data_IF_865588983172
#
_entry.id   IF_865588983172
#
_cell.length_a   1.000
_cell.length_b   1.000
_cell.length_c   1.000
_cell.angle_alpha   90.00
_cell.angle_beta   90.00
_cell.angle_gamma   90.00
#
_symmetry.space_group_name_H-M   'P 1'
#
loop_
_entity.id
_entity.type
_entity.pdbx_description
1 polymer ?
#
# COMPACT_ATOMS: atom_id res chain seq x y z
N UNK A 1 -19.50 -5.88 -35.89
CA UNK A 1 -18.82 -6.52 -34.77
C UNK A 1 -17.69 -6.99 -34.79
N UNK A 2 -16.66 -6.28 -33.87
CA UNK A 2 -15.18 -7.00 -34.06
C UNK A 2 -15.08 -6.38 -32.79
N UNK A 3 -15.00 -6.85 -31.96
CA UNK A 3 -14.08 -6.65 -30.13
C UNK A 3 -13.70 -4.91 -29.90
N UNK A 4 -14.45 -4.44 -29.71
CA UNK A 4 -13.95 -3.19 -28.49
C UNK A 4 -14.10 -4.30 -27.15
N UNK A 5 -13.05 -4.82 -27.02
CA UNK A 5 -12.79 -4.70 -25.71
C UNK A 5 -12.16 -3.56 -25.13
N UNK A 6 -13.07 -2.71 -24.11
CA UNK A 6 -12.66 -1.45 -23.69
C UNK A 6 -11.45 -1.98 -22.55
N UNK A 7 -10.33 -1.80 -22.96
CA UNK A 7 -8.97 -1.48 -22.26
C UNK A 7 -9.00 -0.57 -21.47
N UNK A 8 -9.10 -0.86 -20.23
CA UNK A 8 -8.96 0.38 -19.22
C UNK A 8 -7.68 0.66 -19.70
N UNK A 9 -7.66 2.23 -20.05
CA UNK A 9 -6.38 2.81 -20.34
C UNK A 9 -5.34 2.64 -19.14
N UNK A 10 -3.83 1.76 -19.31
CA UNK A 10 -2.86 1.90 -17.84
C UNK A 10 -3.00 2.60 -16.94
N UNK A 11 -3.37 4.37 -17.73
CA UNK A 11 -3.40 5.39 -16.73
C UNK A 11 -4.69 5.60 -15.92
N UNK A 12 -5.98 4.99 -16.29
CA UNK A 12 -7.15 5.20 -15.44
C UNK A 12 -6.63 4.33 -14.19
N UNK A 13 -6.20 2.71 -14.33
CA UNK A 13 -5.82 2.04 -13.36
C UNK A 13 -4.98 2.61 -12.57
N UNK A 14 -3.52 3.03 -13.16
CA UNK A 14 -2.59 3.96 -12.43
C UNK A 14 -3.45 5.13 -11.34
N UNK A 15 -3.92 5.73 -11.92
CA UNK A 15 -5.47 6.92 -11.34
C UNK A 15 -5.05 6.53 -10.06
N UNK A 16 -5.85 4.49 -9.92
CA UNK A 16 -6.88 4.54 -9.25
C UNK A 16 -5.71 3.66 -7.55
N UNK A 17 -5.26 3.69 -8.43
CA UNK A 17 -3.61 2.89 -7.32
C UNK A 17 -2.89 3.77 -6.51
N UNK A 18 -2.72 5.06 -7.38
CA UNK A 18 -2.26 5.92 -7.07
C UNK A 18 -2.86 6.46 -5.88
N UNK A 19 -4.48 6.66 -6.28
CA UNK A 19 -5.39 7.52 -4.99
C UNK A 19 -5.02 6.45 -3.94
N UNK A 20 -4.89 5.26 -3.85
CA UNK A 20 -4.99 4.53 -2.95
C UNK A 20 -3.71 4.34 -2.12
N UNK A 21 -2.77 4.59 -2.46
CA UNK A 21 -1.47 4.72 -2.62
C UNK A 21 -1.14 5.73 -1.45
N UNK A 22 -1.42 7.01 -1.97
CA UNK A 22 -1.33 7.92 -1.57
C UNK A 22 -2.54 8.46 0.16
N UNK A 23 -3.62 7.99 -0.13
CA UNK A 23 -4.35 7.93 0.68
C UNK A 23 -3.33 6.31 1.75
N UNK A 24 -3.41 5.28 1.88
CA UNK A 24 -2.58 4.59 2.87
C UNK A 24 -1.19 5.35 3.58
N UNK A 25 -0.56 5.61 2.97
CA UNK A 25 0.47 7.12 3.19
C UNK A 25 0.10 7.81 4.12
N UNK A 26 -1.14 8.61 3.99
CA UNK A 26 -1.36 9.86 4.96
C UNK A 26 -2.20 9.24 6.35
N UNK A 27 -2.75 7.98 5.90
CA UNK A 27 -3.26 6.79 7.51
C UNK A 27 -1.97 6.77 8.09
N UNK A 28 -1.27 5.91 7.14
CA UNK A 28 0.06 5.71 8.44
C UNK A 28 1.17 6.77 8.55
N UNK A 29 0.97 8.21 7.99
CA UNK A 29 1.62 9.11 9.05
C UNK A 29 0.59 10.07 9.66
N UNK A 30 -0.56 9.41 9.69
CA UNK A 30 -1.64 10.29 10.91
C UNK A 30 -1.61 9.28 12.10
N UNK A 31 -1.78 8.30 12.01
CA UNK A 31 -1.15 6.87 13.24
C UNK A 31 -0.11 7.02 13.68
N UNK A 32 1.44 7.27 12.86
CA UNK A 32 2.68 7.89 13.02
C UNK A 32 2.70 9.32 14.27
N UNK A 33 1.96 10.25 13.78
CA UNK A 33 1.41 11.81 14.26
C UNK A 33 0.87 11.26 15.70
N UNK A 34 -0.03 10.16 15.94
CA UNK A 34 -0.86 9.76 17.32
C UNK A 34 -0.16 9.11 18.08
N UNK A 35 1.11 8.78 17.75
CA UNK A 35 1.97 8.74 18.64
C UNK A 35 2.46 6.81 18.77
N UNK A 36 1.68 6.39 17.46
CA UNK A 36 1.39 4.74 17.13
C UNK A 36 2.85 4.24 16.67
N UNK A 37 2.96 3.17 16.40
CA UNK A 37 4.14 2.30 15.88
C UNK A 37 3.38 1.49 14.37
N UNK A 38 2.95 1.91 13.67
CA UNK A 38 2.38 1.60 12.06
C UNK A 38 3.20 0.88 11.67
N UNK A 39 3.11 -0.24 11.03
CA UNK A 39 3.91 -0.69 9.83
C UNK A 39 2.96 -1.26 8.73
N UNK A 40 3.75 -1.06 6.93
CA UNK A 40 2.87 -1.81 6.35
C UNK A 40 2.50 -3.35 6.30
N UNK A 41 1.15 -3.55 6.33
CA UNK A 41 0.66 -4.94 6.40
C UNK A 41 0.39 -5.32 4.77
N UNK A 42 -0.29 -5.15 4.85
CA UNK A 42 -0.37 -5.67 2.83
C UNK A 42 1.30 -4.92 2.47
N UNK A 43 1.84 -5.72 1.56
CA UNK A 43 3.01 -5.24 0.40
C UNK A 43 2.57 -4.67 -0.78
N UNK A 44 2.67 -3.47 -0.74
CA UNK A 44 2.73 -2.09 -1.39
C UNK A 44 1.55 -1.18 -1.36
N UNK A 45 0.70 -1.08 -0.53
CA UNK A 45 -0.45 -0.63 -0.29
C UNK A 45 -0.09 0.64 -0.04
N UNK A 46 1.41 1.34 -0.02
CA UNK A 46 1.94 2.33 -0.05
C UNK A 46 2.98 2.84 -1.54
N UNK A 47 2.81 1.68 -2.37
CA UNK A 47 3.31 1.87 -3.40
C UNK A 47 2.14 1.90 -4.53
N UNK A 48 2.74 2.23 -5.97
CA UNK A 48 1.95 1.91 -7.21
C UNK A 48 2.49 1.30 -8.54
N UNK A 49 3.52 0.93 -8.24
CA UNK A 49 3.94 -0.57 -9.19
C UNK A 49 3.44 -1.44 -9.44
N UNK A 50 2.90 -1.59 -10.76
CA UNK A 50 2.38 -2.36 -11.41
C UNK A 50 3.43 -3.50 -12.27
N UNK A 51 2.88 -4.67 -12.21
CA UNK A 51 3.55 -5.87 -12.70
C UNK A 51 2.94 -6.29 -13.89
N UNK A 52 3.56 -5.97 -15.29
CA UNK A 52 2.87 -6.06 -16.19
C UNK A 52 2.60 -8.06 -16.76
N UNK A 53 3.57 -8.31 -16.78
CA UNK A 53 3.80 -9.77 -17.13
C UNK A 53 3.34 -10.93 -16.12
N UNK A 54 3.69 -10.19 -14.56
CA UNK A 54 2.94 -11.50 -13.64
C UNK A 54 1.99 -11.05 -12.63
N UNK A 55 0.70 -11.69 -12.85
CA UNK A 55 0.04 -11.30 -11.70
C UNK A 55 -0.21 -11.60 -10.58
N UNK A 56 -0.06 -11.01 -9.11
CA UNK A 56 0.50 -11.73 -8.08
C UNK A 56 -1.15 -11.53 -7.39
N UNK A 57 -1.63 -12.26 -6.66
CA UNK A 57 -2.63 -12.46 -5.83
C UNK A 57 -2.57 -12.77 -4.50
N UNK A 58 -2.11 -11.90 -3.57
CA UNK A 58 -1.82 -11.90 -2.09
C UNK A 58 -2.78 -12.30 -1.32
N UNK A 59 -2.67 -12.51 -0.29
CA UNK A 59 -3.68 -12.84 1.11
C UNK A 59 -4.12 -11.42 0.80
N UNK A 60 -5.72 -10.96 1.10
CA UNK A 60 -6.12 -10.25 1.24
C UNK A 60 -6.00 -9.81 3.18
N UNK A 61 -5.23 -8.95 3.50
CA UNK A 61 -5.10 -8.34 4.89
C UNK A 61 -5.18 -6.56 4.93
N UNK A 62 -5.82 -6.25 6.30
CA UNK A 62 -5.74 -4.95 5.66
C UNK A 62 -4.66 -4.22 5.48
N UNK A 63 -4.28 -2.82 5.14
CA UNK A 63 -2.96 -2.21 4.51
C UNK A 63 -2.32 -1.67 5.32
N UNK A 64 -2.66 -1.41 6.99
CA UNK A 64 -1.60 -1.05 7.94
C UNK A 64 -1.84 -1.94 9.27
N UNK A 65 -0.62 -2.35 10.03
CA UNK A 65 -0.56 -2.79 11.44
C UNK A 65 -0.13 -1.65 12.52
N UNK A 66 -0.62 -1.97 13.71
CA UNK A 66 0.06 -0.91 14.65
C UNK A 66 0.97 -1.90 15.73
N UNK A 67 1.92 -1.82 15.76
CA UNK A 67 2.56 -3.32 16.74
C UNK A 67 2.22 -3.18 18.01
N UNK A 68 2.28 -1.66 18.22
CA UNK A 68 1.79 -1.94 20.15
C UNK A 68 1.15 -2.14 20.71
N UNK A 69 -0.68 -2.45 19.58
CA UNK A 69 -1.44 -2.47 20.30
C UNK A 69 -2.84 -4.05 18.79
N UNK A 70 -1.68 -4.34 18.24
CA UNK A 70 -2.22 -5.08 17.16
C UNK A 70 -3.44 -4.54 16.37
N UNK A 71 -3.61 -3.51 16.45
CA UNK A 71 -4.54 -2.96 15.58
C UNK A 71 -4.46 -2.82 14.16
N UNK A 72 -5.54 -3.47 12.98
CA UNK A 72 -5.10 -3.44 11.93
C UNK A 72 -5.85 -2.27 11.00
N UNK A 73 -5.75 -1.69 10.25
CA UNK A 73 -6.45 -0.46 9.27
C UNK A 73 -6.53 -0.27 7.64
N UNK A 74 -7.53 -0.56 7.43
CA UNK A 74 -7.28 -0.36 5.99
C UNK A 74 -7.61 0.98 5.40
N UNK A 75 -7.00 1.29 4.67
CA UNK A 75 -7.01 2.43 3.96
C UNK A 75 -8.51 2.45 2.95
N UNK A 76 -9.21 3.66 2.93
CA UNK A 76 -10.23 3.78 2.00
C UNK A 76 -9.94 4.96 1.63
N UNK A 77 -9.23 5.50 0.59
CA UNK A 77 -9.04 6.89 -0.43
C UNK A 77 -10.14 6.86 -1.27
N UNK A 78 -10.79 8.30 -0.99
CA UNK A 78 -11.68 8.55 -1.96
C UNK A 78 -11.40 10.07 -2.57
N UNK A 79 -11.97 10.32 -4.18
CA UNK A 79 -11.97 11.72 -4.53
C UNK A 79 -13.43 12.80 -4.10
N UNK A 80 -14.21 11.49 -3.80
CA UNK A 80 -15.73 11.79 -3.02
C UNK A 80 -15.33 10.94 -2.19
N UNK A 81 -15.82 11.90 -1.17
CA UNK A 81 -15.46 11.24 0.07
C UNK A 81 -17.17 10.54 0.59
N UNK A 82 -17.21 9.19 0.78
CA UNK A 82 -18.73 8.40 0.64
C UNK A 82 -17.92 7.16 1.95
N UNK A 83 -18.49 6.24 2.68
CA UNK A 83 -18.44 5.28 3.54
C UNK A 83 -18.66 4.04 2.40
N UNK A 84 -18.31 3.84 1.26
CA UNK A 84 -18.14 2.45 0.32
C UNK A 84 -17.10 1.60 -0.18
N UNK A 85 -17.61 0.21 -0.13
CA UNK A 85 -16.37 -0.88 -0.51
C UNK A 85 -17.77 -1.63 -1.67
N UNK A 86 -16.71 -2.24 -2.27
CA UNK A 86 -17.20 -3.28 -3.66
C UNK A 86 -17.26 -4.88 -2.65
N UNK A 87 -18.05 -5.21 -3.04
CA UNK A 87 -18.31 -6.60 -2.24
C UNK A 87 -19.32 -7.31 -3.75
N UNK A 88 -18.88 -8.82 -3.26
CA UNK A 88 -19.46 -9.61 -4.07
C UNK A 88 -20.53 -10.67 -3.25
N UNK A 89 -21.77 -11.13 -3.13
CA UNK A 89 -22.33 -12.04 -2.80
C UNK A 89 -21.92 -13.45 -3.56
N UNK A 90 -21.27 -13.66 -4.85
CA UNK A 90 -20.84 -14.92 -5.03
C UNK A 90 -19.64 -15.54 -4.53
N UNK A 91 -18.30 -14.78 -4.35
CA UNK A 91 -17.33 -14.98 -3.81
C UNK A 91 -17.02 -14.36 -2.77
N UNK A 92 -16.85 -15.42 -1.80
CA UNK A 92 -17.26 -14.49 -0.34
C UNK A 92 -15.60 -14.42 -0.35
N UNK A 93 -14.66 -14.59 -0.51
CA UNK A 93 -12.80 -13.90 -0.72
C UNK A 93 -12.90 -12.47 -1.21
N UNK A 94 -14.45 -11.75 -2.18
CA UNK A 94 -14.55 -11.19 -2.57
C UNK A 94 -15.41 -9.99 -1.78
N UNK A 95 -16.03 -10.45 -0.54
CA UNK A 95 -16.67 -9.49 0.54
C UNK A 95 -15.92 -8.21 0.76
N UNK A 96 -16.84 -7.27 0.74
CA UNK A 96 -15.84 -6.00 1.61
C UNK A 96 -15.20 -6.60 3.05
N UNK A 97 -15.82 -7.20 3.86
CA UNK A 97 -15.03 -7.32 4.92
C UNK A 97 -13.88 -8.78 5.04
N UNK A 98 -13.87 -8.85 4.21
CA UNK A 98 -13.10 -10.77 3.97
C UNK A 98 -11.64 -10.27 4.36
N UNK A 99 -11.49 -11.42 5.34
CA UNK A 99 -9.53 -10.32 5.90
C UNK A 99 -9.73 -9.64 7.09
N UNK A 100 -10.94 -8.95 7.11
CA UNK A 100 -10.93 -8.06 8.43
C UNK A 100 -11.77 -8.64 9.74
N UNK A 101 -11.41 -8.47 10.58
CA UNK A 101 -11.73 -8.74 12.37
C UNK A 101 -12.76 -7.54 12.58
N UNK A 102 -13.40 -7.55 13.62
CA UNK A 102 -14.45 -6.89 14.48
C UNK A 102 -13.93 -5.33 15.16
N UNK A 103 -12.31 -5.94 15.32
CA UNK A 103 -12.08 -4.71 15.53
C UNK A 103 -10.62 -3.99 15.05
N UNK A 104 -10.61 -4.52 13.96
CA UNK A 104 -10.00 -3.53 12.53
C UNK A 104 -10.86 -2.51 12.44
N UNK A 105 -10.06 -1.03 11.59
CA UNK A 105 -10.14 -0.19 11.26
C UNK A 105 -10.76 0.50 9.61
N UNK A 106 -11.43 0.89 9.30
CA UNK A 106 -11.27 1.90 8.32
C UNK A 106 -10.89 3.09 8.26
N UNK A 107 -10.42 3.41 7.67
CA UNK A 107 -9.38 4.59 7.53
C UNK A 107 -9.81 5.24 6.26
N UNK A 108 -11.03 6.63 6.23
CA UNK A 108 -11.76 7.63 5.45
C UNK A 108 -10.89 8.62 4.93
N UNK A 109 -10.22 8.30 3.87
CA UNK A 109 -9.16 10.10 3.38
C UNK A 109 -9.63 10.48 2.34
N UNK A 110 -9.95 11.93 1.99
CA UNK A 110 -10.26 12.43 1.00
C UNK A 110 -9.00 13.20 -0.24
N UNK A 111 -9.03 12.26 -1.17
CA UNK A 111 -7.86 12.69 -2.08
C UNK A 111 -8.14 13.83 -3.24
N UNK A 112 -7.60 14.80 -3.69
CA UNK A 112 -7.37 15.66 -4.60
C UNK A 112 -6.75 15.71 -5.54
N UNK A 113 -6.88 15.82 -6.84
CA UNK A 113 -6.02 16.10 -8.13
C UNK A 113 -5.43 17.47 -7.91
N UNK A 114 -4.01 17.66 -8.11
CA UNK A 114 -3.14 18.47 -8.01
C UNK A 114 -2.55 18.84 -9.25
N UNK A 115 -2.45 18.14 -10.23
CA UNK A 115 -1.51 18.22 -11.43
C UNK A 115 -2.44 17.45 -12.79
N UNK A 116 -1.51 17.48 -13.35
CA UNK A 116 -2.15 16.64 -14.80
C UNK A 116 -1.79 15.21 -14.91
N UNK A 117 -0.51 14.75 -14.57
CA UNK A 117 -0.19 13.75 -14.53
C UNK A 117 -1.43 12.66 -13.33
N UNK A 118 -0.97 11.26 -13.61
CA UNK A 118 -1.99 10.44 -13.37
C UNK A 118 -1.45 9.80 -11.77
N UNK A 119 -0.37 10.54 -11.24
CA UNK A 119 0.25 10.11 -9.86
C UNK A 119 0.21 11.29 -9.11
N UNK A 120 -0.58 12.81 -9.73
CA UNK A 120 -0.53 14.17 -8.90
C UNK A 120 -1.93 14.20 -8.44
N UNK A 121 -2.02 13.08 -7.04
CA UNK A 121 -3.10 13.18 -6.34
C UNK A 121 -2.32 13.94 -5.20
N UNK A 122 -2.95 14.89 -4.08
CA UNK A 122 -2.71 15.04 -2.49
C UNK A 122 -4.00 14.59 -1.50
N UNK A 123 -3.52 13.78 -0.84
CA UNK A 123 -4.07 13.47 0.67
C UNK A 123 -5.03 14.39 1.48
N UNK A 124 -5.81 14.86 1.50
CA UNK A 124 -6.46 15.47 2.97
C UNK A 124 -5.71 15.27 3.84
N UNK A 125 -5.78 16.10 5.06
CA UNK A 125 -5.23 15.76 6.48
C UNK A 125 -5.90 15.38 7.36
N UNK A 126 -7.38 15.23 7.03
CA UNK A 126 -8.28 14.81 7.78
C UNK A 126 -8.45 13.18 7.69
N UNK A 127 -8.69 12.56 8.32
CA UNK A 127 -8.25 11.26 8.43
C UNK A 127 -10.11 10.65 9.40
N UNK A 128 -10.74 9.83 9.05
CA UNK A 128 -11.42 9.56 9.88
C UNK A 128 -11.66 8.21 9.73
N UNK A 129 -11.70 7.41 11.20
CA UNK A 129 -11.77 5.69 11.59
C UNK A 129 -12.92 5.64 12.18
N UNK A 130 -13.55 4.06 11.66
CA UNK A 130 -14.97 3.72 11.63
C UNK A 130 -13.85 2.03 11.97
N UNK A 131 -14.80 1.59 13.14
CA UNK A 131 -14.39 0.51 13.66
C UNK A 131 -15.28 -0.89 12.63
N UNK A 132 -14.27 -2.10 11.95
CA UNK A 132 -15.26 -2.80 10.97
C UNK A 132 -16.92 -3.38 11.25
N UNK A 133 -16.37 -3.57 12.98
CA UNK A 133 -18.11 -4.34 13.63
C UNK A 133 -18.74 -3.44 13.73
N UNK A 134 -19.13 -1.74 13.67
CA UNK A 134 -20.26 -1.32 13.14
C UNK A 134 -20.56 -1.44 11.87
N UNK A 135 -19.51 -1.14 10.55
CA UNK A 135 -19.85 -1.85 9.82
C UNK A 135 -20.61 -2.88 9.63
N UNK A 136 -19.84 -4.03 10.10
CA UNK A 136 -20.86 -5.05 10.00
C UNK A 136 -22.21 -5.06 10.57
N UNK A 137 -22.72 -4.32 11.78
CA UNK A 137 -23.45 -4.54 12.57
C UNK A 137 -24.75 -3.67 11.39
N UNK A 138 -24.32 -2.28 11.07
CA UNK A 138 -25.13 -1.60 9.90
C UNK A 138 -25.10 -2.59 8.70
N UNK A 139 -24.73 -3.16 8.34
CA UNK A 139 -24.93 -3.75 7.03
C UNK A 139 -26.03 -5.15 7.76
N UNK A 140 -25.52 -5.80 8.70
CA UNK A 140 -26.77 -6.50 8.92
C UNK A 140 -28.00 -6.29 9.18
N UNK A 141 -28.26 -4.77 10.05
CA UNK A 141 -29.10 -4.14 9.84
C UNK A 141 -29.79 -3.76 8.65
N UNK A 142 -29.71 -3.47 7.53
CA UNK A 142 -29.93 -3.66 5.94
C UNK A 142 -30.50 -1.30 6.52
N UNK A 143 -28.88 -0.96 6.94
CA UNK A 143 -28.52 0.39 7.14
C UNK A 143 -27.71 0.87 6.04
N UNK A 144 -27.40 0.09 5.05
CA UNK A 144 -27.09 0.45 3.57
C UNK A 144 -28.14 0.23 2.52
N UNK A 145 -27.35 1.39 1.59
CA UNK A 145 -27.88 0.81 0.33
C UNK A 145 -26.59 0.04 -1.27
N UNK A 146 -27.19 -0.55 -1.91
CA UNK A 146 -26.80 -1.52 -2.49
C UNK A 146 -26.76 -0.81 -4.03
N UNK A 147 -25.70 -0.21 -4.80
CA UNK A 147 -25.85 -0.05 -6.50
C UNK A 147 -25.05 -1.25 -7.15
N UNK A 148 -25.75 -1.51 -8.09
CA UNK A 148 -25.01 -2.55 -9.25
C UNK A 148 -24.58 -1.48 -10.20
N UNK A 149 -23.24 -2.05 -10.25
CA UNK A 149 -22.69 -1.08 -11.45
C UNK A 149 -23.30 -1.38 -12.81
N UNK A 150 -23.44 -0.51 -13.66
CA UNK A 150 -24.23 0.47 -14.30
C UNK A 150 -23.89 -0.51 -16.10
N UNK A 151 -22.42 -0.46 -16.18
CA UNK A 151 -21.98 -1.13 -17.40
C UNK A 151 -20.97 -1.97 -17.31
N UNK A 152 -20.35 -2.53 -18.64
CA UNK A 152 -19.53 -3.89 -18.64
C UNK A 152 -17.94 -3.60 -18.22
N UNK A 153 -17.56 -1.86 -18.00
CA UNK A 153 -16.52 -1.64 -17.66
C UNK A 153 -16.53 -1.02 -16.08
N UNK A 154 -17.45 -1.60 -15.55
CA UNK A 154 -17.28 -0.95 -14.28
C UNK A 154 -17.28 -2.17 -13.31
N UNK A 155 -17.35 -3.41 -13.33
CA UNK A 155 -16.81 -4.40 -12.80
C UNK A 155 -18.21 -4.76 -12.57
N UNK A 156 -17.87 -6.25 -12.25
CA UNK A 156 -19.20 -7.03 -11.31
C UNK A 156 -19.86 -7.21 -9.91
N UNK A 157 -18.83 -6.26 -9.13
CA UNK A 157 -18.72 -5.88 -7.72
C UNK A 157 -19.56 -5.02 -7.46
N UNK A 158 -20.63 -5.30 -6.64
CA UNK A 158 -21.89 -4.84 -5.81
C UNK A 158 -21.32 -3.62 -5.20
N UNK A 159 -21.45 -2.14 -5.04
CA UNK A 159 -20.80 -0.74 -4.31
C UNK A 159 -21.98 -1.11 -3.11
N UNK A 160 -21.66 -1.29 -1.84
CA UNK A 160 -22.39 -1.05 -0.87
C UNK A 160 -21.98 0.42 -0.36
N UNK A 161 -23.07 0.90 0.14
CA UNK A 161 -22.20 2.28 0.61
C UNK A 161 -23.18 2.38 2.09
N UNK A 162 -23.05 2.82 3.37
CA UNK A 162 -23.14 3.10 4.04
C UNK A 162 -23.57 4.96 4.11
N UNK A 163 -24.62 5.05 4.53
CA UNK A 163 -24.98 6.12 4.24
C UNK A 163 -23.96 7.08 5.10
N UNK A 164 -23.94 8.28 4.90
CA UNK A 164 -23.43 9.51 5.61
C UNK A 164 -23.86 10.84 4.91
N UNK A 165 -23.53 12.03 5.84
CA UNK A 165 -23.96 13.55 5.31
C UNK A 165 -21.99 14.14 5.75
N UNK A 166 -21.69 14.72 4.31
CA UNK A 166 -20.11 14.96 4.38
C UNK A 166 -20.31 16.54 3.98
N UNK A 167 -19.46 17.21 5.40
CA UNK A 167 -19.44 18.62 5.16
C UNK A 167 -18.63 19.32 3.82
N UNK A 168 -19.45 20.34 3.14
CA UNK A 168 -18.26 20.58 1.83
C UNK A 168 -17.21 21.15 1.91
N UNK A 169 -17.41 21.91 3.55
CA UNK A 169 -16.24 22.87 3.82
C UNK A 169 -16.07 23.25 5.50
N UNK A 170 -15.44 23.84 5.51
CA UNK A 170 -14.89 24.31 6.89
C UNK A 170 -15.98 24.88 7.43
N UNK A 171 -16.17 25.00 8.52
CA UNK A 171 -17.64 25.57 9.05
C UNK A 171 -17.67 25.75 11.05
N UNK A 172 -18.85 26.12 11.18
CA UNK A 172 -19.21 25.79 12.70
C UNK A 172 -20.47 25.18 12.73
N UNK A 173 -21.08 24.27 13.04
CA UNK A 173 -22.34 23.99 13.55
C UNK A 173 -23.61 24.72 14.24
N UNK A 174 -24.30 24.79 13.47
CA UNK A 174 -25.55 26.23 13.87
C UNK A 174 -26.62 25.37 14.44
N UNK A 175 -27.07 24.51 13.91
CA UNK A 175 -28.35 23.85 14.69
C UNK A 175 -28.56 22.35 14.26
N UNK A 176 -28.94 21.38 15.32
CA UNK A 176 -29.29 20.06 14.84
C UNK A 176 -30.43 19.61 15.37
N UNK A 177 -31.26 19.03 14.35
CA UNK A 177 -32.42 18.76 14.48
C UNK A 177 -32.91 17.39 14.34
N UNK A 178 -33.96 17.47 14.23
CA UNK A 178 -34.27 15.89 14.73
C UNK A 178 -34.38 15.39 12.62
N UNK A 179 -34.65 16.19 11.86
CA UNK A 179 -34.72 15.93 10.47
C UNK A 179 -32.90 16.02 9.60
N UNK A 180 -32.47 17.43 9.94
CA UNK A 180 -31.71 18.14 9.41
C UNK A 180 -30.32 18.87 10.25
N UNK A 181 -28.92 18.76 9.79
CA UNK A 181 -27.88 19.58 10.60
C UNK A 181 -27.41 20.44 9.70
N UNK A 182 -27.42 22.21 10.55
CA UNK A 182 -27.05 23.24 9.78
C UNK A 182 -25.35 23.97 10.24
N UNK A 183 -24.63 23.69 8.98
CA UNK A 183 -23.83 24.77 9.67
C UNK A 183 -23.60 26.00 8.72
N UNK A 184 -22.70 26.79 9.49
CA UNK A 184 -22.13 27.82 8.99
C UNK A 184 -20.91 28.01 8.34
N UNK A 185 -20.57 28.32 7.04
CA UNK A 185 -19.16 28.01 6.00
C UNK A 185 -18.27 29.31 6.68
N UNK A 186 -17.43 28.89 6.77
CA UNK A 186 -16.07 29.74 7.31
C UNK A 186 -15.65 31.40 6.02
N UNK A 187 -15.89 30.56 5.05
CA UNK A 187 -15.24 31.57 3.93
C UNK A 187 -16.27 32.64 3.26
N UNK A 188 -17.62 32.22 3.90
CA UNK A 188 -18.50 33.56 3.78
C UNK A 188 -19.98 33.44 4.31
N UNK A 189 -19.89 33.25 5.29
CA UNK A 189 -20.99 32.47 6.62
C UNK A 189 -22.40 32.34 6.30
N UNK A 190 -22.18 31.37 4.66
CA UNK A 190 -23.08 30.64 3.91
C UNK A 190 -23.66 29.58 5.23
N UNK A 191 -25.12 29.39 5.84
CA UNK A 191 -25.68 29.16 6.12
C UNK A 191 -25.56 26.90 4.99
N UNK A 192 -25.34 26.34 5.55
CA UNK A 192 -25.58 25.03 4.44
C UNK A 192 -26.49 23.78 5.40
N UNK A 193 -27.12 23.11 4.92
CA UNK A 193 -28.10 22.68 5.22
C UNK A 193 -28.50 21.19 4.48
N UNK A 194 -27.99 19.99 5.49
CA UNK A 194 -28.06 18.39 4.87
C UNK A 194 -28.88 17.81 5.68
N UNK A 195 -29.82 16.94 5.28
CA UNK A 195 -30.34 16.07 5.80
C UNK A 195 -30.02 15.00 6.43
N UNK A 196 -30.78 15.09 7.60
CA UNK A 196 -30.10 13.47 8.36
C UNK A 196 -31.16 12.22 8.22
N UNK A 197 -31.20 12.10 6.96
CA UNK A 197 -32.20 11.06 6.04
C UNK A 197 -31.77 10.89 4.57
N UNK A 198 -31.20 9.62 3.79
CA UNK A 198 -30.32 9.35 3.14
C UNK A 198 -31.66 8.40 2.26
N UNK A 199 -32.10 7.82 1.02
CA UNK A 199 -33.34 7.01 0.81
C UNK A 199 -34.10 6.40 1.77
N UNK A 200 -34.46 6.73 2.54
CA UNK A 200 -35.14 6.10 3.61
C UNK A 200 -34.84 5.86 5.12
N UNK A 201 -33.47 5.75 4.96
CA UNK A 201 -32.18 5.77 5.99
C UNK A 201 -31.79 6.81 7.10
N UNK A 202 -32.51 6.66 8.21
CA UNK A 202 -31.84 7.60 9.30
C UNK A 202 -30.37 7.99 9.68
N UNK A 203 -29.85 8.93 9.44
CA UNK A 203 -28.70 9.26 9.92
C UNK A 203 -28.55 9.90 11.35
N UNK A 204 -27.47 9.76 11.97
CA UNK A 204 -27.72 10.01 13.48
C UNK A 204 -25.97 11.11 13.36
N UNK A 205 -26.34 12.19 13.58
CA UNK A 205 -24.98 13.64 14.10
C UNK A 205 -24.85 12.51 14.54
N UNK A 206 -22.87 12.73 14.37
CA UNK A 206 -21.63 12.92 15.02
C UNK A 206 -21.06 14.32 15.38
N UNK A 207 -21.48 14.82 15.01
CA UNK A 207 -21.29 16.21 16.26
C UNK A 207 -21.80 17.21 16.85
N UNK A 208 -21.62 17.81 17.61
CA UNK A 208 -22.20 18.96 18.50
C UNK A 208 -22.19 19.96 18.04
N UNK A 209 -23.55 20.87 18.48
CA UNK A 209 -23.65 21.86 18.08
C UNK A 209 -22.68 22.90 18.29
N UNK A 210 -22.22 24.00 18.24
CA UNK A 210 -21.35 24.60 17.95
C UNK A 210 -19.89 24.21 17.90
N UNK A 211 -19.76 23.30 17.31
CA UNK A 211 -18.40 22.52 17.15
C UNK A 211 -18.04 22.35 15.85
N UNK A 212 -17.04 23.14 15.82
CA UNK A 212 -16.12 23.41 14.53
C UNK A 212 -15.59 22.13 13.80
N UNK A 213 -16.09 22.25 12.36
CA UNK A 213 -15.93 20.89 11.43
C UNK A 213 -14.75 21.35 10.35
N UNK A 214 -14.59 20.25 9.18
CA UNK A 214 -13.31 20.76 8.23
C UNK A 214 -14.12 20.20 7.22
N UNK A 215 -13.79 21.01 6.21
CA UNK A 215 -13.74 20.44 5.00
C UNK A 215 -14.01 19.01 4.71
N UNK A 216 -15.03 18.22 4.15
CA UNK A 216 -14.45 16.65 3.58
C UNK A 216 -14.96 15.88 5.16
N UNK A 217 -15.19 16.22 6.39
CA UNK A 217 -15.98 15.74 7.74
C UNK A 217 -16.96 14.89 7.28
N UNK A 218 -17.16 14.26 8.03
CA UNK A 218 -18.44 13.03 7.69
C UNK A 218 -18.83 13.71 9.04
N UNK A 219 -20.35 14.75 9.01
CA UNK A 219 -20.53 14.97 10.40
C UNK A 219 -22.27 14.18 10.71
N UNK A 220 -22.74 13.56 9.88
CA UNK A 220 -23.52 12.54 10.26
C UNK A 220 -23.42 11.11 9.44
N UNK A 221 -23.77 10.25 10.48
CA UNK A 221 -23.92 8.55 9.77
C UNK A 221 -24.43 7.68 10.26
N UNK A 222 -24.68 6.87 10.05
CA UNK A 222 -25.40 5.55 10.34
C UNK A 222 -23.95 4.47 11.24
N UNK A 223 -23.09 4.81 11.20
CA UNK A 223 -21.73 4.36 12.12
C UNK A 223 -21.19 5.09 12.83
N UNK A 224 -21.00 5.04 13.89
CA UNK A 224 -19.86 5.52 14.77
C UNK A 224 -18.69 6.27 13.75
N UNK A 225 -17.84 7.04 13.37
CA UNK A 225 -16.87 7.78 13.02
C UNK A 225 -16.02 8.83 13.95
N UNK A 226 -14.73 7.84 14.06
CA UNK A 226 -14.13 9.00 14.79
C UNK A 226 -12.74 9.65 13.98
N UNK A 227 -12.19 10.81 14.56
CA UNK A 227 -11.22 11.64 13.74
C UNK A 227 -9.62 11.20 14.67
N UNK A 228 -10.27 9.88 15.74
CA UNK A 228 -8.97 9.51 17.03
C UNK A 228 -8.79 8.13 16.48
N UNK A 229 -7.36 7.55 16.65
CA UNK A 229 -7.37 6.23 16.78
C UNK A 229 -6.97 6.03 17.94
N UNK A 230 -7.86 5.23 18.73
CA UNK A 230 -7.97 4.51 20.10
C UNK A 230 -7.18 3.13 19.85
N UNK A 231 -5.90 3.40 20.23
CA UNK A 231 -4.89 2.07 20.61
C UNK A 231 -4.40 2.10 21.75
N UNK A 232 -4.55 1.03 22.82
CA UNK A 232 -4.03 0.90 24.70
C UNK A 232 -2.58 0.57 24.42
N UNK A 233 -2.16 0.24 23.28
CA UNK A 233 -0.77 0.04 23.36
C UNK A 233 0.03 -1.36 24.46
N UNK A 234 -0.93 -2.04 24.40
CA UNK A 234 -0.92 -3.19 25.26
C UNK A 234 -0.17 -4.70 24.49
N UNK A 235 0.05 -4.81 23.50
CA UNK A 235 0.31 -6.17 22.61
C UNK A 235 1.86 -5.83 23.02
N UNK A 236 2.12 -7.23 23.24
CA UNK A 236 3.72 -7.59 23.77
C UNK A 236 4.22 -9.05 22.61
N UNK A 237 5.70 -9.24 22.39
CA UNK A 237 5.75 -10.04 21.95
C UNK A 237 5.27 -11.84 21.81
N UNK A 238 5.16 -12.05 23.32
CA UNK A 238 4.06 -13.04 23.09
C UNK A 238 2.52 -13.62 22.61
N UNK A 239 2.55 -11.95 23.08
CA UNK A 239 0.90 -12.13 21.76
C UNK A 239 0.28 -12.67 20.45
N UNK A 240 2.07 -12.17 19.48
CA UNK A 240 2.21 -12.37 18.45
C UNK A 240 2.63 -13.88 17.94
N UNK A 241 3.44 -14.31 18.99
CA UNK A 241 3.55 -16.17 19.55
C UNK A 241 2.59 -16.64 18.86
N UNK A 242 1.17 -16.15 20.02
CA UNK A 242 0.01 -16.85 19.98
C UNK A 242 -0.64 -17.06 18.84
N UNK A 243 -0.64 -15.53 18.03
CA UNK A 243 -1.26 -14.93 17.01
C UNK A 243 -0.81 -15.59 15.33
N UNK A 244 0.83 -16.06 15.22
CA UNK A 244 1.38 -17.04 14.39
C UNK A 244 0.52 -18.29 14.06
N UNK A 245 -0.40 -18.69 15.12
CA UNK A 245 -0.72 -19.99 15.31
C UNK A 245 -2.20 -20.08 14.52
N UNK A 246 -2.75 -18.73 14.88
CA UNK A 246 -4.22 -18.08 14.51
C UNK A 246 -4.97 -19.35 13.34
N UNK A 247 -6.10 -19.49 13.59
CA UNK A 247 -7.10 -20.18 12.32
C UNK A 247 -7.05 -19.08 11.43
N UNK A 248 -7.04 -17.77 11.39
CA UNK A 248 -7.12 -16.72 10.66
C UNK A 248 -5.66 -16.67 9.83
N UNK A 249 -5.87 -16.77 8.29
CA UNK A 249 -4.76 -16.39 7.42
C UNK A 249 -4.15 -15.15 8.01
N UNK A 250 -5.20 -14.00 7.77
CA UNK A 250 -4.84 -12.77 7.95
C UNK A 250 -3.76 -12.26 9.43
N UNK A 251 -4.27 -13.38 10.23
CA UNK A 251 -3.62 -13.06 11.83
C UNK A 251 -2.22 -13.90 12.01
N UNK A 252 -2.16 -14.62 10.82
CA UNK A 252 -0.66 -15.71 10.70
C UNK A 252 -0.08 -14.50 10.22
N UNK A 253 0.04 -13.88 9.29
CA UNK A 253 0.37 -12.87 8.37
C UNK A 253 0.52 -11.49 8.99
N UNK A 254 -0.46 -11.39 10.05
CA UNK A 254 0.03 -9.95 10.63
C UNK A 254 1.12 -10.44 11.88
N UNK A 255 1.08 -11.49 12.12
CA UNK A 255 1.86 -12.00 13.21
C UNK A 255 3.31 -12.08 12.74
N UNK A 256 3.53 -12.92 11.91
CA UNK A 256 4.72 -13.18 11.13
C UNK A 256 5.58 -11.81 10.76
N UNK A 257 5.05 -10.54 10.21
CA UNK A 257 5.09 -9.82 10.11
C UNK A 257 5.53 -8.49 11.28
N UNK A 258 4.92 -8.73 12.37
CA UNK A 258 4.94 -8.08 13.50
C UNK A 258 6.19 -8.27 14.30
N UNK A 259 6.57 -10.02 14.19
CA UNK A 259 7.57 -10.62 14.89
C UNK A 259 9.05 -10.05 14.65
N UNK A 260 9.59 -9.81 13.30
CA UNK A 260 10.52 -9.03 12.75
C UNK A 260 10.46 -7.39 13.47
N UNK A 261 9.76 -7.03 14.46
CA UNK A 261 10.12 -5.65 15.09
C UNK A 261 10.23 -6.14 16.78
N UNK A 262 10.55 -7.38 17.19
CA UNK A 262 10.79 -8.20 17.97
C UNK A 262 12.50 -8.58 18.31
N UNK A 263 13.28 -8.39 19.44
CA UNK A 263 14.57 -8.89 19.45
C UNK A 263 14.35 -9.74 20.43
N UNK A 264 13.82 -10.74 20.65
CA UNK A 264 13.46 -12.01 21.46
C UNK A 264 14.25 -13.19 21.01
N UNK A 265 15.03 -13.84 21.86
CA UNK A 265 15.28 -14.98 21.24
C UNK A 265 14.47 -16.28 20.55
N UNK A 266 13.55 -16.36 21.33
CA UNK A 266 12.83 -17.12 21.17
C UNK A 266 11.53 -17.13 19.75
N UNK A 267 11.95 -15.50 19.51
CA UNK A 267 11.13 -15.02 17.69
C UNK A 267 11.84 -15.65 16.87
N UNK A 268 13.18 -15.58 16.78
CA UNK A 268 13.83 -16.52 15.42
C UNK A 268 13.28 -17.91 15.20
N UNK A 269 13.32 -18.61 16.33
CA UNK A 269 12.69 -20.25 16.34
C UNK A 269 11.32 -20.02 16.07
N UNK A 270 10.88 -19.52 16.17
CA UNK A 270 8.87 -19.61 16.13
C UNK A 270 8.94 -18.94 14.22
N UNK A 271 9.79 -18.36 14.06
CA UNK A 271 9.85 -18.14 12.51
C UNK A 271 9.83 -18.75 11.64
N UNK A 272 11.72 -19.55 12.14
CA UNK A 272 11.93 -20.72 11.68
C UNK A 272 11.16 -21.86 11.33
N UNK A 273 10.45 -22.05 12.57
CA UNK A 273 9.23 -23.24 12.26
C UNK A 273 7.67 -23.29 11.50
N UNK A 274 7.69 -21.66 11.45
CA UNK A 274 6.74 -21.50 10.57
C UNK A 274 6.97 -21.28 9.26
N UNK A 275 8.24 -20.51 8.99
CA UNK A 275 8.56 -21.17 7.50
C UNK A 275 9.00 -22.55 7.15
N UNK A 276 9.66 -23.71 8.12
CA UNK A 276 9.68 -24.51 7.41
C UNK A 276 7.84 -25.46 7.35
N UNK A 277 6.97 -24.86 7.92
CA UNK A 277 5.43 -25.85 7.49
C UNK A 277 5.08 -25.70 6.33
N UNK A 278 5.25 -26.65 5.59
CA UNK A 278 5.00 -27.17 4.51
C UNK A 278 3.24 -27.00 4.33
N UNK A 279 2.21 -26.91 5.33
CA UNK A 279 0.89 -27.09 5.34
C UNK A 279 0.74 -25.65 5.24
N UNK A 280 1.53 -24.83 5.80
CA UNK A 280 0.91 -23.14 5.88
C UNK A 280 0.68 -22.93 4.19
N UNK A 281 0.33 -21.19 4.66
CA UNK A 281 0.26 -20.42 3.27
C UNK A 281 1.58 -20.22 2.99
N UNK A 282 1.91 -20.12 1.50
CA UNK A 282 2.94 -19.44 0.97
C UNK A 282 3.15 -18.44 1.31
N UNK A 283 2.80 -17.50 1.43
CA UNK A 283 2.51 -15.96 1.75
C UNK A 283 3.09 -15.66 3.27
N UNK A 284 2.70 -17.07 4.07
CA UNK A 284 2.92 -16.77 5.90
C UNK A 284 4.45 -17.30 5.60
N UNK A 285 4.57 -18.23 5.16
CA UNK A 285 6.06 -18.95 5.17
C UNK A 285 7.14 -17.74 4.80
N UNK A 286 6.54 -16.83 3.74
CA UNK A 286 7.51 -16.19 2.77
C UNK A 286 7.50 -14.72 3.93
N UNK A 287 6.62 -14.35 4.22
CA UNK A 287 6.90 -13.22 5.64
C UNK A 287 7.41 -13.92 6.55
N UNK A 288 7.28 -15.28 7.36
CA UNK A 288 8.29 -15.96 8.08
C UNK A 288 9.69 -15.81 7.93
N UNK A 289 9.89 -16.20 6.56
CA UNK A 289 11.40 -16.32 5.84
C UNK A 289 11.67 -14.49 6.13
N UNK A 290 11.19 -13.59 5.06
CA UNK A 290 11.33 -12.13 5.22
C UNK A 290 11.60 -11.69 6.82
N UNK A 291 10.96 -11.87 7.96
CA UNK A 291 11.22 -11.36 9.16
C UNK A 291 12.58 -12.41 10.10
N UNK A 292 12.84 -12.96 9.31
CA UNK A 292 14.07 -14.05 9.87
C UNK A 292 14.89 -13.31 9.11
N UNK A 293 14.97 -12.99 7.92
CA UNK A 293 16.27 -12.34 6.93
C UNK A 293 16.33 -10.55 7.43
N UNK A 294 15.22 -9.95 8.37
CA UNK A 294 15.12 -8.76 8.69
C UNK A 294 15.61 -8.56 10.13
N UNK A 295 15.76 -9.84 10.88
CA UNK A 295 16.35 -10.06 12.28
C UNK A 295 17.48 -10.40 12.33
N UNK A 296 18.43 -10.30 11.09
CA UNK A 296 19.81 -10.86 10.60
C UNK A 296 20.15 -12.11 10.89
N UNK A 297 19.18 -13.58 11.02
CA UNK A 297 19.22 -14.84 10.75
C UNK A 297 19.36 -14.89 8.96
N UNK A 298 20.19 -15.89 8.86
CA UNK A 298 20.81 -16.78 7.51
C UNK A 298 19.88 -17.23 7.17
N UNK A 299 19.38 -18.13 8.13
CA UNK A 299 18.87 -19.40 8.07
C UNK A 299 17.96 -19.70 7.15
N UNK A 300 17.21 -18.46 6.69
CA UNK A 300 16.21 -18.03 5.45
C UNK A 300 16.81 -18.08 4.26
N UNK A 301 18.10 -17.95 4.02
CA UNK A 301 18.26 -18.14 2.65
C UNK A 301 18.27 -19.35 1.55
N UNK A 302 18.43 -20.49 2.12
CA UNK A 302 18.34 -21.11 1.21
C UNK A 302 16.77 -21.35 1.04
N UNK A 303 15.88 -21.04 1.96
CA UNK A 303 14.07 -20.82 1.60
C UNK A 303 13.96 -19.68 0.59
N UNK A 304 14.52 -19.14 0.26
CA UNK A 304 14.83 -17.58 -0.52
C UNK A 304 14.95 -18.03 -2.11
N UNK A 305 16.38 -18.88 -2.25
CA UNK A 305 17.20 -19.37 -3.16
C UNK A 305 15.52 -20.79 -3.77
N UNK A 306 15.05 -21.59 -2.87
CA UNK A 306 13.96 -22.51 -3.42
C UNK A 306 12.88 -21.88 -4.09
N UNK A 307 12.48 -20.40 -3.67
CA UNK A 307 11.04 -19.54 -3.98
C UNK A 307 11.92 -18.98 -5.46
N UNK A 308 13.02 -18.51 -5.41
CA UNK A 308 13.40 -18.15 -6.88
C UNK A 308 13.72 -18.74 -7.89
N UNK A 309 13.46 -20.28 -7.90
CA UNK A 309 13.59 -21.19 -8.89
C UNK A 309 11.89 -22.12 -8.54
N UNK A 310 10.76 -21.32 -8.07
CA UNK A 310 9.65 -21.90 -7.57
C UNK A 310 9.25 -22.20 -8.91
N UNK A 311 8.41 -23.65 -9.08
CA UNK A 311 7.36 -23.66 -10.69
C UNK A 311 6.70 -22.22 -11.06
N UNK A 312 6.05 -21.88 -9.94
CA UNK A 312 5.29 -21.04 -10.32
C UNK A 312 5.97 -19.02 -10.05
N UNK A 313 5.98 -18.36 -11.29
CA UNK A 313 6.41 -17.10 -11.24
C UNK A 313 5.99 -16.18 -10.66
N UNK A 314 4.46 -16.40 -9.85
CA UNK A 314 4.27 -15.78 -8.72
C UNK A 314 4.47 -15.58 -7.43
N UNK A 315 4.92 -16.52 -7.32
CA UNK A 315 6.25 -17.04 -6.16
C UNK A 315 7.55 -16.68 -5.85
N UNK A 316 8.26 -16.89 -7.58
CA UNK A 316 9.40 -15.72 -7.67
C UNK A 316 9.46 -14.54 -7.92
N UNK A 317 8.24 -14.01 -8.34
CA UNK A 317 8.42 -12.92 -8.14
C UNK A 317 7.97 -11.87 -6.46
N UNK A 318 7.10 -12.48 -6.16
CA UNK A 318 6.57 -12.58 -4.42
C UNK A 318 8.60 -12.32 -3.68
N UNK A 319 9.12 -14.07 -3.90
CA UNK A 319 10.22 -13.85 -3.57
C UNK A 319 11.22 -12.49 -3.81
N UNK A 320 11.13 -12.02 -5.33
CA UNK A 320 12.49 -11.26 -5.51
C UNK A 320 11.88 -9.33 -4.99
N UNK A 321 10.20 -9.46 -4.80
CA UNK A 321 9.84 -8.19 -4.21
C UNK A 321 10.36 -8.22 -2.40
N UNK A 322 10.57 -9.46 -1.35
CA UNK A 322 10.33 -9.38 -0.42
C UNK A 322 12.10 -9.01 -0.41
N UNK A 323 12.68 -9.86 -1.42
CA UNK A 323 14.27 -9.72 -1.01
C UNK A 323 14.45 -7.47 -1.16
N UNK A 324 13.67 -6.93 -1.99
CA UNK A 324 13.59 -5.65 -2.44
C UNK A 324 13.43 -4.75 -1.22
N UNK A 325 12.47 -5.38 0.04
CA UNK A 325 12.30 -4.51 1.12
C UNK A 325 13.24 -5.10 2.27
N UNK A 326 14.19 -5.81 1.81
CA UNK A 326 15.25 -6.21 3.05
C UNK A 326 16.36 -5.94 2.87
N UNK A 327 16.66 -4.37 3.31
CA UNK A 327 18.05 -4.05 2.98
C UNK A 327 19.38 -4.32 3.95
N UNK A 328 19.90 -5.78 3.40
CA UNK A 328 20.94 -6.28 3.75
C UNK A 328 21.82 -6.76 2.61
N UNK A 329 23.09 -7.48 3.09
CA UNK A 329 24.13 -7.37 1.56
C UNK A 329 23.55 -8.90 1.33
N UNK A 330 22.81 -9.80 1.85
CA UNK A 330 22.42 -11.19 1.29
C UNK A 330 21.30 -10.85 0.60
N UNK A 331 20.32 -10.01 0.44
CA UNK A 331 19.87 -9.77 -0.49
C UNK A 331 19.99 -9.08 -1.44
N UNK A 332 20.81 -8.18 -1.65
CA UNK A 332 21.75 -7.84 -2.64
C UNK A 332 22.28 -8.48 -3.83
N UNK A 333 22.90 -9.59 -2.73
CA UNK A 333 23.37 -10.67 -3.08
C UNK A 333 22.70 -11.77 -4.47
N UNK A 334 21.68 -12.06 -3.86
CA UNK A 334 20.60 -12.96 -3.86
C UNK A 334 19.58 -12.26 -5.62
N UNK A 335 19.23 -10.75 -5.44
CA UNK A 335 18.94 -10.22 -6.59
C UNK A 335 19.55 -9.96 -7.45
N UNK A 336 21.01 -9.68 -7.08
CA UNK A 336 21.79 -9.76 -8.19
C UNK A 336 22.16 -11.00 -9.26
N UNK A 337 22.64 -12.12 -8.23
CA UNK A 337 22.25 -13.50 -8.84
C UNK A 337 20.89 -13.41 -9.81
N UNK A 338 19.61 -13.56 -9.24
CA UNK A 338 18.42 -13.33 -10.18
C UNK A 338 18.24 -12.61 -11.46
N UNK A 339 19.20 -11.10 -11.14
CA UNK A 339 19.06 -9.96 -12.65
C UNK A 339 20.10 -10.96 -13.66
N UNK A 340 21.22 -11.47 -13.44
CA UNK A 340 22.13 -11.78 -14.33
C UNK A 340 21.87 -13.30 -14.90
N UNK A 341 21.17 -13.84 -14.24
CA UNK A 341 21.19 -15.23 -14.47
C UNK A 341 19.79 -15.47 -15.97
N UNK A 342 20.46 -15.50 -17.07
CA UNK A 342 20.09 -15.20 -18.39
C UNK A 342 18.95 -16.55 -18.94
N UNK A 343 18.80 -17.85 -18.07
CA UNK A 343 17.99 -18.67 -17.57
C UNK A 343 16.79 -18.49 -16.90
N UNK A 344 17.12 -17.36 -16.17
CA UNK A 344 15.69 -17.04 -15.36
C UNK A 344 14.52 -16.06 -16.14
N UNK A 345 13.49 -15.98 -15.85
CA UNK A 345 12.04 -15.21 -17.03
C UNK A 345 12.41 -14.18 -16.71
N UNK A 346 12.26 -13.22 -17.96
CA UNK A 346 12.61 -11.74 -18.14
C UNK A 346 11.75 -10.76 -17.43
N UNK A 347 10.45 -11.20 -16.41
CA UNK A 347 9.37 -10.26 -15.73
C UNK A 347 10.35 -10.59 -14.26
N UNK A 348 11.00 -11.95 -14.54
CA UNK A 348 11.51 -11.49 -12.77
C UNK A 348 12.63 -11.12 -12.61
N UNK A 349 13.63 -11.04 -13.56
CA UNK A 349 15.08 -10.22 -13.76
C UNK A 349 14.61 -9.08 -13.62
N UNK A 350 14.09 -8.40 -14.37
CA UNK A 350 13.11 -7.17 -14.83
C UNK A 350 12.59 -6.55 -12.74
N UNK A 351 12.31 -7.43 -11.79
CA UNK A 351 11.76 -7.30 -11.17
C UNK A 351 12.84 -7.82 -10.12
N UNK A 352 13.80 -7.93 -10.57
CA UNK A 352 15.48 -8.08 -9.58
C UNK A 352 15.95 -6.75 -9.85
N UNK A 353 15.96 -5.84 -10.80
CA UNK A 353 16.49 -4.69 -11.41
C UNK A 353 15.87 -3.38 -10.42
N UNK A 354 14.44 -3.42 -10.29
CA UNK A 354 13.58 -3.14 -9.57
C UNK A 354 14.14 -3.22 -8.14
N UNK A 355 14.20 -4.29 -7.80
CA UNK A 355 14.60 -4.34 -6.05
C UNK A 355 15.50 -4.24 -5.69
N UNK A 356 17.00 -4.18 -6.35
CA UNK A 356 18.12 -3.36 -6.47
C UNK A 356 18.19 -1.82 -6.35
N UNK A 357 17.20 -1.06 -6.71
CA UNK A 357 17.13 0.42 -7.04
C UNK A 357 16.64 0.63 -5.42
N UNK A 358 15.34 -0.24 -4.81
CA UNK A 358 14.69 -0.18 -3.73
C UNK A 358 15.81 -0.31 -2.39
N UNK A 359 16.58 -0.89 -2.23
CA UNK A 359 17.80 -1.34 -1.81
C UNK A 359 18.71 -0.34 -1.08
N UNK A 360 18.30 0.57 -2.47
CA UNK A 360 19.74 1.37 -2.32
C UNK A 360 21.25 1.34 -2.34
N UNK A 361 21.65 0.19 -2.73
CA UNK A 361 23.13 -0.19 -2.16
C UNK A 361 23.89 0.27 -3.25
N UNK A 362 25.32 0.24 -2.76
CA UNK A 362 26.49 0.69 -3.75
C UNK A 362 26.80 -0.16 -4.45
N UNK A 363 26.83 -1.62 -4.20
CA UNK A 363 27.26 -2.78 -4.49
C UNK A 363 26.89 -3.52 -5.51
N UNK A 364 25.21 -2.85 -5.92
CA UNK A 364 24.00 -3.59 -6.44
C UNK A 364 24.68 -2.70 -8.57
N UNK A 365 25.48 -1.86 -8.57
CA UNK A 365 25.57 -0.63 -9.36
C UNK A 365 26.09 -1.42 -10.70
N UNK A 366 27.29 -2.51 -10.86
CA UNK A 366 27.65 -3.13 -11.64
C UNK A 366 26.76 -4.23 -12.30
N UNK A 367 26.37 -4.73 -11.50
CA UNK A 367 25.26 -4.91 -11.78
C UNK A 367 24.00 -4.58 -13.12
N UNK A 368 23.72 -3.45 -12.45
CA UNK A 368 22.25 -2.87 -12.99
C UNK A 368 22.99 -2.32 -14.32
N UNK A 369 24.09 -2.04 -14.36
CA UNK A 369 24.90 -1.51 -15.60
C UNK A 369 25.06 -2.60 -16.86
N UNK A 370 26.00 -3.62 -16.59
CA UNK A 370 25.77 -4.62 -17.27
C UNK A 370 24.86 -5.14 -17.80
N UNK A 371 23.35 -5.14 -17.52
CA UNK A 371 22.17 -5.70 -17.94
C UNK A 371 21.91 -4.76 -19.25
N UNK A 372 22.38 -3.55 -19.27
CA UNK A 372 22.09 -2.88 -20.88
C UNK A 372 22.29 -3.39 -21.99
N UNK A 373 23.12 -4.20 -22.20
CA UNK A 373 23.26 -4.88 -23.29
C UNK A 373 21.95 -6.51 -23.44
N UNK A 374 21.23 -6.24 -22.42
CA UNK A 374 20.18 -7.27 -22.68
C UNK A 374 19.69 -6.85 -23.76
N UNK A 375 18.79 -7.76 -24.37
CA UNK A 375 17.70 -8.06 -25.44
C UNK A 375 16.35 -7.46 -25.41
N UNK A 376 16.12 -8.12 -23.79
CA UNK A 376 14.81 -7.56 -23.09
C UNK A 376 14.61 -6.25 -22.34
N UNK A 377 14.18 -5.59 -22.96
CA UNK A 377 13.62 -3.75 -22.78
C UNK A 377 12.98 -3.96 -21.61
N UNK A 378 12.58 -4.67 -21.12
CA UNK A 378 12.09 -4.33 -19.57
C UNK A 378 12.63 -4.49 -18.81
N UNK A 379 13.91 -5.20 -19.18
CA UNK A 379 14.95 -5.38 -17.89
C UNK A 379 16.16 -4.39 -18.29
N UNK A 380 16.33 -3.65 -18.98
CA UNK A 380 16.75 -2.27 -19.61
C UNK A 380 16.18 -0.95 -18.94
N UNK A 381 15.13 -0.89 -19.03
CA UNK A 381 14.38 -0.34 -18.23
C UNK A 381 14.07 -0.19 -17.08
N UNK A 382 13.69 -0.92 -16.21
CA UNK A 382 13.74 -1.16 -14.86
C UNK A 382 15.50 -0.70 -14.52
N UNK A 383 16.35 -1.14 -15.53
CA UNK A 383 17.74 -0.91 -14.28
C UNK A 383 18.07 0.57 -14.68
N UNK A 384 17.63 1.18 -15.54
CA UNK A 384 17.71 2.69 -15.81
C UNK A 384 17.07 3.52 -14.60
N UNK A 385 15.59 2.96 -14.27
CA UNK A 385 14.84 3.37 -13.26
C UNK A 385 15.28 3.27 -11.78
N UNK A 386 15.97 2.58 -11.52
CA UNK A 386 16.98 1.84 -10.72
C UNK A 386 18.39 2.62 -10.39
N UNK A 387 18.98 2.85 -11.31
CA UNK A 387 20.14 3.79 -11.90
C UNK A 387 20.08 4.94 -11.37
N UNK A 388 18.54 5.48 -11.89
CA UNK A 388 18.03 7.09 -11.53
C UNK A 388 17.35 7.01 -9.48
N UNK A 389 17.12 6.18 -9.44
CA UNK A 389 17.02 5.93 -8.17
C UNK A 389 17.87 6.10 -7.16
N UNK A 390 19.17 5.57 -7.81
CA UNK A 390 21.05 5.34 -6.94
C UNK A 390 21.63 6.57 -7.51
N UNK A 391 21.02 7.21 -8.28
CA UNK A 391 21.55 8.76 -9.03
C UNK A 391 22.05 9.80 -7.54
N UNK A 392 21.08 10.06 -6.67
CA UNK A 392 21.17 10.69 -5.85
C UNK A 392 22.23 10.37 -4.70
N UNK A 393 21.98 9.38 -4.94
CA UNK A 393 23.53 8.74 -3.49
C UNK A 393 24.69 8.04 -3.92
N UNK A 394 24.61 8.02 -5.00
CA UNK A 394 25.91 7.53 -6.13
C UNK A 394 26.55 7.95 -6.88
N UNK A 395 26.34 9.05 -7.91
CA UNK A 395 25.61 10.09 -8.72
C UNK A 395 27.54 9.91 -9.20
N UNK A 396 28.16 9.93 -8.48
CA UNK A 396 29.96 9.98 -8.64
C UNK A 396 30.75 8.62 -8.93
N UNK A 397 29.36 7.65 -8.78
CA UNK A 397 30.08 5.93 -8.75
C UNK A 397 29.62 5.33 -10.13
N UNK A 398 27.92 5.94 -10.48
CA UNK A 398 27.89 5.51 -11.56
C UNK A 398 28.24 5.90 -12.73
N UNK A 399 28.75 7.42 -12.57
CA UNK A 399 29.63 7.86 -14.18
C UNK A 399 30.83 7.36 -14.49
N UNK A 400 31.45 6.60 -13.18
CA UNK A 400 32.36 6.07 -13.50
C UNK A 400 32.23 4.90 -14.67
N UNK A 401 31.38 4.02 -14.51
CA UNK A 401 31.20 3.04 -15.65
C UNK A 401 31.15 3.51 -16.69
N UNK A 402 30.58 5.03 -17.09
CA UNK A 402 29.68 5.87 -18.35
C UNK A 402 31.49 5.42 -19.66
N UNK A 403 32.37 5.75 -19.54
CA UNK A 403 33.38 5.49 -20.25
C UNK A 403 33.96 4.04 -20.71
N UNK A 404 33.70 3.17 -19.88
CA UNK A 404 33.78 2.28 -19.93
C UNK A 404 32.51 0.77 -20.91
N UNK A 405 31.77 1.67 -20.68
CA UNK A 405 30.25 1.30 -20.78
C UNK A 405 30.46 0.79 -22.55
N UNK A 406 28.76 -0.25 -22.97
CA UNK A 406 28.61 -0.27 -24.76
C UNK A 406 28.11 1.05 -24.72
N UNK A 407 27.74 1.17 -25.69
CA UNK A 407 26.46 2.33 -26.67
C UNK A 407 25.49 1.96 -25.19
N UNK A 408 24.78 1.20 -25.41
CA UNK A 408 23.40 0.86 -24.86
C UNK A 408 23.75 1.07 -23.10
N UNK A 409 24.69 0.50 -23.06
CA UNK A 409 25.24 1.03 -21.04
C UNK A 409 25.64 2.51 -21.38
N UNK A 410 25.98 3.37 -22.08
CA UNK A 410 26.28 4.55 -21.80
C UNK A 410 24.52 5.33 -21.75
N UNK A 411 23.64 4.77 -23.25
CA UNK A 411 22.47 5.53 -22.89
C UNK A 411 21.91 5.61 -21.34
N UNK A 412 21.85 4.48 -21.36
CA UNK A 412 21.00 4.03 -20.04
C UNK A 412 21.71 4.67 -18.60
N UNK A 413 22.81 4.87 -18.62
CA UNK A 413 23.61 5.73 -17.71
C UNK A 413 23.23 7.45 -18.21
N UNK A 414 23.27 7.50 -19.04
CA UNK A 414 22.85 9.02 -19.71
C UNK A 414 21.55 9.41 -19.23
N UNK A 415 20.75 8.67 -19.28
CA UNK A 415 19.22 8.47 -19.19
C UNK A 415 18.96 8.81 -17.51
N UNK A 416 19.47 8.05 -16.57
CA UNK A 416 19.21 7.65 -15.46
C UNK A 416 19.23 9.25 -14.04
N UNK A 417 20.78 9.65 -15.53
CA UNK A 417 21.58 10.63 -14.53
C UNK A 417 20.75 12.18 -14.88
N UNK A 418 20.56 12.34 -16.30
CA UNK A 418 19.97 13.45 -16.54
C UNK A 418 18.39 13.46 -15.81
N UNK A 419 17.99 12.58 -15.68
CA UNK A 419 16.70 12.55 -14.90
C UNK A 419 16.60 12.68 -13.39
N UNK A 420 17.70 12.51 -12.93
CA UNK A 420 18.13 12.76 -11.38
C UNK A 420 18.48 14.36 -11.18
N UNK A 421 18.63 15.09 -11.93
CA UNK A 421 19.56 16.04 -11.84
C UNK A 421 21.32 16.15 -11.27
N UNK A 422 21.59 15.48 -11.38
CA UNK A 422 22.61 15.62 -10.66
C UNK A 422 23.90 15.30 -11.82
N UNK A 423 24.01 16.25 -12.32
CA UNK A 423 24.82 15.72 -13.21
C UNK A 423 26.00 16.55 -13.26
N UNK A 424 26.89 16.53 -11.77
CA UNK A 424 27.66 17.29 -11.56
C UNK A 424 28.50 16.37 -10.62
N UNK A 425 29.70 16.01 -11.18
CA UNK A 425 31.08 15.31 -10.62
C UNK A 425 31.74 16.68 -9.90
N UNK A 426 32.15 16.41 -9.01
CA UNK A 426 33.15 17.55 -8.29
C UNK A 426 33.84 18.73 -8.76
N UNK A 427 33.35 19.78 -8.97
CA UNK A 427 34.04 20.82 -9.97
C UNK A 427 33.10 21.22 -10.94
N UNK A 428 32.06 21.71 -10.65
CA UNK A 428 31.66 23.18 -11.74
C UNK A 428 30.58 23.42 -11.19
N UNK A 429 30.47 25.15 -10.46
CA UNK A 429 29.44 25.66 -10.25
C UNK A 429 28.87 25.97 -11.84
N UNK A 430 27.50 25.87 -12.06
CA UNK A 430 26.85 26.76 -12.93
C UNK A 430 25.40 26.59 -12.58
N UNK A 431 24.99 27.38 -11.46
CA UNK A 431 23.18 27.90 -11.17
C UNK A 431 23.45 28.81 -12.33
N UNK A 432 21.39 28.38 -12.86
CA UNK A 432 20.93 29.49 -13.34
C UNK A 432 21.65 29.75 -15.23
N UNK A 433 20.30 28.75 -15.63
CA UNK A 433 19.41 29.99 -16.78
C UNK A 433 18.22 28.46 -17.14
#
# INVERSE_FOLDING_TARGET
>A
MANRRSLKTDISFLEKISIGAIGTKKVFDDLKRLGYYPIELERGSMSFKIWKGIKIKRLRVPDLLCIKCGKRVESRAKTKLQISMSHSFASPDRGWDFGLNDDDFIALVSCEKIGEGPIDWKASDLVQYIQVKHLREAFKAKKVFMERPKGVEEGFETRVTWPCAVASSGGEIDEINKNRIKFRRNKDGRVISLSLAKKGIKLKPIVAEQESIKENQIIASVVPISNKFVCPKDKRVRDYIKLINSVSLSDRYAAAKALSHFEAGDVVDTLLEKMGDSKDHIYIRLEAAASVLKLGSTESLKFFKDVLNDEYLENRLEGVIILGEIRNKHSSKLLIQTLLDKEQNSEIRAGAAWALGELKSKETLEALVSVFDDINLDIRAESARSLFRLAELYGSDIIKYFPKGSEDARAGISWALSKSGNFFGEGSSCRDE
#
